data_IF_454455102798
#
_entry.id   IF_454455102798
#
_cell.length_a   1.000
_cell.length_b   1.000
_cell.length_c   1.000
_cell.angle_alpha   90.00
_cell.angle_beta   90.00
_cell.angle_gamma   90.00
#
_symmetry.space_group_name_H-M   'P 1'
#
loop_
_entity.id
_entity.type
_entity.pdbx_description
1 polymer ?
#
# COMPACT_ATOMS: atom_id res chain seq x y z
N UNK A 1 -17.75 -28.20 96.33
CA UNK A 1 -18.49 -26.78 96.00
C UNK A 1 -18.55 -26.10 95.05
N UNK A 2 -19.68 -25.68 93.46
CA UNK A 2 -19.10 -26.44 92.51
C UNK A 2 -18.74 -25.30 90.88
N UNK A 3 -18.06 -26.04 90.08
CA UNK A 3 -17.94 -25.47 89.05
C UNK A 3 -18.62 -25.69 88.09
N UNK A 4 -19.94 -25.06 87.41
CA UNK A 4 -20.93 -25.89 86.54
C UNK A 4 -20.44 -26.04 85.10
N UNK A 5 -20.88 -26.72 83.94
CA UNK A 5 -19.85 -27.29 83.11
C UNK A 5 -19.73 -26.40 81.54
N UNK A 6 -18.82 -26.97 80.75
CA UNK A 6 -18.84 -26.78 79.47
C UNK A 6 -20.24 -26.75 78.51
N UNK A 7 -20.58 -26.64 77.24
CA UNK A 7 -19.50 -26.24 76.03
C UNK A 7 -20.24 -25.45 74.98
N UNK A 8 -19.42 -23.99 74.28
CA UNK A 8 -19.92 -22.81 73.47
C UNK A 8 -19.33 -23.45 72.31
N UNK A 9 -18.89 -24.41 71.46
CA UNK A 9 -19.16 -24.78 70.01
C UNK A 9 -19.41 -22.93 69.16
N UNK A 10 -18.56 -22.75 68.58
CA UNK A 10 -18.55 -21.88 67.46
C UNK A 10 -17.31 -22.58 66.23
N UNK A 11 -17.97 -22.76 65.15
CA UNK A 11 -17.29 -23.65 63.95
C UNK A 11 -16.51 -22.23 63.49
N UNK A 12 -15.45 -22.78 63.29
CA UNK A 12 -14.76 -22.03 62.34
C UNK A 12 -14.81 -22.28 60.58
N UNK A 13 -15.88 -21.04 60.38
CA UNK A 13 -16.22 -20.86 58.78
C UNK A 13 -15.38 -20.55 58.15
N UNK A 14 -14.44 -21.94 57.94
CA UNK A 14 -13.12 -21.57 56.21
C UNK A 14 -14.15 -21.03 55.27
N UNK A 15 -14.52 -20.43 54.65
CA UNK A 15 -14.56 -19.79 53.21
C UNK A 15 -15.39 -18.33 52.91
N UNK A 16 -14.41 -17.58 52.92
CA UNK A 16 -14.45 -16.34 52.06
C UNK A 16 -13.39 -15.96 50.80
N UNK A 17 -14.27 -16.42 49.85
CA UNK A 17 -14.12 -15.43 48.48
C UNK A 17 -12.72 -15.66 48.14
N UNK A 18 -12.40 -17.03 47.56
CA UNK A 18 -11.58 -16.99 46.00
C UNK A 18 -11.99 -16.58 44.82
N UNK A 19 -13.09 -15.61 44.88
CA UNK A 19 -13.94 -14.92 43.87
C UNK A 19 -13.38 -13.66 43.66
N UNK A 20 -12.30 -12.49 44.37
CA UNK A 20 -11.67 -11.76 44.21
C UNK A 20 -10.56 -11.95 42.95
N UNK A 21 -9.77 -13.12 43.15
CA UNK A 21 -9.12 -13.07 41.61
C UNK A 21 -9.37 -13.50 40.59
N UNK A 22 -10.62 -14.06 39.62
CA UNK A 22 -11.19 -14.12 38.62
C UNK A 22 -11.68 -13.03 37.79
N UNK A 23 -11.64 -12.00 38.62
CA UNK A 23 -12.77 -10.44 38.04
C UNK A 23 -11.61 -9.74 37.54
N UNK A 24 -10.32 -9.72 37.99
CA UNK A 24 -8.72 -8.92 37.84
C UNK A 24 -8.93 -9.25 36.13
N UNK A 25 -8.61 -11.42 36.07
CA UNK A 25 -8.10 -11.42 34.67
C UNK A 25 -9.22 -11.30 33.74
N UNK A 26 -10.16 -10.54 33.66
CA UNK A 26 -11.17 -10.74 32.64
C UNK A 26 -10.94 -9.01 32.07
N UNK A 27 -9.99 -8.26 32.64
CA UNK A 27 -10.33 -6.66 31.89
C UNK A 27 -8.65 -6.54 31.86
N UNK A 28 -7.60 -7.40 31.64
CA UNK A 28 -6.55 -7.77 30.69
C UNK A 28 -6.53 -8.00 29.08
N UNK A 29 -7.57 -8.83 28.94
CA UNK A 29 -7.66 -9.43 27.77
C UNK A 29 -8.69 -8.23 26.49
N UNK A 30 -8.85 -7.61 26.98
CA UNK A 30 -8.66 -6.74 25.16
C UNK A 30 -7.86 -6.73 24.68
N UNK A 31 -7.95 -7.47 23.44
CA UNK A 31 -7.17 -7.21 22.18
C UNK A 31 -6.81 -5.61 22.35
N UNK A 32 -5.87 -5.13 22.00
CA UNK A 32 -5.42 -3.56 21.66
C UNK A 32 -6.04 -3.84 20.13
N UNK A 33 -7.39 -2.89 19.83
CA UNK A 33 -7.90 -2.44 18.66
C UNK A 33 -6.94 -1.76 17.57
N UNK A 34 -6.20 -3.05 16.88
CA UNK A 34 -5.48 -2.69 16.31
C UNK A 34 -4.68 -1.37 15.62
N UNK A 35 -4.26 -0.40 15.58
CA UNK A 35 -4.58 0.87 15.39
C UNK A 35 -4.44 1.18 13.88
N UNK A 36 -6.25 1.72 13.45
CA UNK A 36 -6.16 1.67 12.38
C UNK A 36 -5.40 2.27 12.01
N UNK A 37 -5.21 2.32 10.35
CA UNK A 37 -3.83 2.13 9.58
C UNK A 37 -4.61 3.39 9.00
N UNK A 38 -4.52 4.45 9.35
CA UNK A 38 -5.27 5.82 9.16
C UNK A 38 -4.57 5.84 7.22
N UNK A 39 -5.43 6.68 6.62
CA UNK A 39 -5.03 6.27 5.27
C UNK A 39 -3.80 7.08 5.21
N UNK A 40 -3.28 5.39 4.27
CA UNK A 40 -1.84 5.50 4.00
C UNK A 40 -1.87 6.01 2.72
N UNK A 41 -1.17 7.59 2.63
CA UNK A 41 -1.48 8.61 1.89
C UNK A 41 -0.98 8.03 0.22
N UNK A 42 -1.94 8.01 -0.55
CA UNK A 42 -1.95 7.88 -2.20
C UNK A 42 0.05 8.23 -2.44
N UNK A 43 0.18 9.64 -2.09
CA UNK A 43 1.14 9.86 -2.19
C UNK A 43 2.16 8.90 -2.06
N UNK A 44 2.34 7.60 -0.87
CA UNK A 44 3.91 7.04 -0.79
C UNK A 44 3.77 6.09 -2.44
N UNK A 45 2.68 5.82 -2.37
CA UNK A 45 2.31 4.38 -3.95
C UNK A 45 2.68 5.40 -4.95
N UNK A 46 1.82 6.47 -5.43
CA UNK A 46 2.39 7.48 -7.03
C UNK A 46 3.81 7.65 -6.66
N UNK A 47 4.78 8.47 -5.72
CA UNK A 47 6.03 8.52 -5.69
C UNK A 47 6.83 7.35 -5.87
N UNK A 48 6.67 6.05 -5.40
CA UNK A 48 6.93 4.74 -5.82
C UNK A 48 6.65 4.65 -7.23
N UNK A 49 5.78 4.33 -8.00
CA UNK A 49 5.15 4.15 -9.31
C UNK A 49 6.18 5.00 -10.15
N UNK A 50 5.88 6.40 -9.84
CA UNK A 50 6.88 7.72 -10.37
C UNK A 50 8.69 6.86 -10.42
N UNK A 51 9.21 6.73 -9.24
CA UNK A 51 10.58 6.06 -9.06
C UNK A 51 10.89 5.00 -10.02
N UNK A 52 9.94 3.93 -10.10
CA UNK A 52 10.05 2.83 -10.66
C UNK A 52 9.95 3.04 -12.29
N UNK A 53 8.88 3.84 -12.76
CA UNK A 53 8.66 4.30 -14.20
C UNK A 53 10.17 4.76 -14.40
N UNK A 54 10.48 5.82 -13.82
CA UNK A 54 11.40 6.38 -14.18
C UNK A 54 12.80 5.97 -14.56
N UNK A 55 12.82 5.13 -13.58
CA UNK A 55 14.06 4.13 -13.33
C UNK A 55 14.21 3.30 -15.06
N UNK A 56 13.39 2.19 -14.90
CA UNK A 56 12.60 1.04 -16.53
C UNK A 56 12.74 2.60 -17.49
N UNK A 57 12.35 3.66 -17.44
CA UNK A 57 12.22 4.76 -18.78
C UNK A 57 13.64 5.46 -19.28
N UNK A 58 14.38 5.52 -17.87
CA UNK A 58 15.89 5.65 -18.33
C UNK A 58 16.39 4.29 -18.96
N UNK A 59 16.36 3.63 -18.36
CA UNK A 59 17.07 2.02 -18.70
C UNK A 59 16.87 1.89 -20.09
N UNK A 60 15.57 2.42 -20.43
CA UNK A 60 14.92 1.92 -21.91
C UNK A 60 15.45 2.94 -23.30
N UNK A 61 15.55 3.81 -22.33
CA UNK A 61 16.00 5.30 -23.24
C UNK A 61 17.49 5.80 -23.19
N UNK A 62 18.18 5.04 -22.49
CA UNK A 62 19.60 5.57 -22.56
C UNK A 62 20.05 4.91 -23.36
N UNK A 63 21.10 5.88 -24.79
CA UNK A 63 21.29 5.66 -25.79
C UNK A 63 20.92 5.07 -26.97
N UNK A 64 19.07 4.97 -26.63
CA UNK A 64 18.36 5.00 -27.91
C UNK A 64 17.63 6.15 -28.21
N UNK A 65 18.48 7.10 -29.48
CA UNK A 65 17.55 8.27 -30.00
C UNK A 65 16.25 7.97 -30.64
N UNK A 66 16.08 6.54 -31.13
CA UNK A 66 14.83 5.95 -31.75
C UNK A 66 13.35 5.79 -30.65
N UNK A 67 13.81 5.43 -29.36
CA UNK A 67 13.00 5.06 -28.31
C UNK A 67 12.76 6.99 -27.93
N UNK A 68 13.38 7.39 -27.36
CA UNK A 68 13.35 8.52 -27.58
C UNK A 68 12.81 9.55 -27.82
N UNK A 69 12.63 9.35 -29.58
CA UNK A 69 11.65 10.45 -30.57
C UNK A 69 10.65 9.57 -30.44
N UNK A 70 10.39 8.35 -30.49
CA UNK A 70 8.77 7.36 -29.80
C UNK A 70 8.22 8.18 -28.85
N UNK A 71 9.01 7.78 -27.71
CA UNK A 71 8.26 8.06 -26.44
C UNK A 71 7.93 9.68 -26.64
N UNK A 72 8.80 10.60 -26.91
CA UNK A 72 8.62 11.96 -27.41
C UNK A 72 7.23 12.27 -27.68
N UNK A 73 7.06 11.76 -29.12
CA UNK A 73 5.80 11.88 -29.75
C UNK A 73 4.61 11.49 -29.58
N UNK A 74 5.03 10.76 -28.89
CA UNK A 74 3.30 10.12 -27.89
C UNK A 74 2.99 10.59 -26.62
N UNK A 75 4.20 11.17 -25.91
CA UNK A 75 3.45 11.79 -24.60
C UNK A 75 2.38 12.39 -24.52
N UNK A 76 1.65 13.64 -25.58
CA UNK A 76 0.83 14.25 -25.43
C UNK A 76 -0.43 13.74 -25.80
N UNK A 77 -0.56 11.88 -26.37
CA UNK A 77 -1.92 11.38 -26.24
C UNK A 77 -2.01 10.50 -24.70
N UNK A 78 -1.02 9.78 -24.52
CA UNK A 78 -0.74 9.47 -23.17
C UNK A 78 -1.04 10.09 -21.99
N UNK A 79 -1.28 11.49 -22.27
CA UNK A 79 -1.68 12.44 -21.20
C UNK A 79 -3.04 12.27 -21.23
N UNK A 80 -3.52 11.78 -22.25
CA UNK A 80 -5.19 11.73 -22.37
C UNK A 80 -5.77 10.76 -22.06
N UNK A 81 -4.90 9.11 -21.67
CA UNK A 81 -5.39 8.14 -21.19
C UNK A 81 -5.80 8.69 -19.69
N UNK A 82 -7.18 7.55 -19.71
CA UNK A 82 -8.01 8.14 -18.50
C UNK A 82 -7.73 7.08 -17.81
N UNK A 83 -6.97 5.64 -17.91
CA UNK A 83 -6.58 4.59 -17.17
C UNK A 83 -5.14 4.24 -17.28
N UNK A 84 -4.61 3.53 -16.71
CA UNK A 84 -3.42 3.31 -16.70
C UNK A 84 -3.20 1.78 -18.03
N UNK A 85 -4.17 1.18 -17.92
CA UNK A 85 -4.26 -0.01 -18.79
C UNK A 85 -4.65 0.66 -20.69
N UNK A 86 -5.24 1.83 -21.08
CA UNK A 86 -5.20 2.65 -21.90
C UNK A 86 -3.59 3.21 -22.26
N UNK A 87 -3.00 3.99 -21.23
CA UNK A 87 -2.16 4.36 -21.29
C UNK A 87 -1.05 3.24 -21.53
N UNK A 88 -0.91 1.75 -21.16
CA UNK A 88 0.30 1.02 -21.60
C UNK A 88 -0.23 0.49 -23.18
N UNK A 89 -2.09 0.36 -23.54
CA UNK A 89 -2.21 -0.41 -24.96
C UNK A 89 -2.04 0.99 -25.76
N UNK A 90 -1.64 2.33 -25.59
CA UNK A 90 -1.23 3.16 -26.30
C UNK A 90 0.29 3.46 -26.40
N UNK A 91 1.14 2.95 -25.65
CA UNK A 91 2.64 2.38 -25.52
C UNK A 91 2.68 1.69 -26.27
N UNK A 92 2.32 0.30 -25.95
CA UNK A 92 1.84 -1.07 -27.51
C UNK A 92 2.01 -1.13 -28.64
N UNK A 93 1.41 0.41 -29.45
CA UNK A 93 1.38 0.75 -30.37
C UNK A 93 2.88 1.12 -31.42
N UNK A 94 3.29 1.07 -30.77
CA UNK A 94 4.80 1.80 -31.00
C UNK A 94 5.62 0.02 -30.46
N UNK A 95 6.15 -0.21 -31.89
CA UNK A 95 7.48 -1.80 -31.40
C UNK A 95 8.43 -0.70 -30.77
N UNK A 96 8.50 0.15 -30.49
CA UNK A 96 10.05 0.64 -29.90
C UNK A 96 9.78 0.74 -28.52
N UNK A 97 8.38 0.88 -27.98
CA UNK A 97 7.73 1.34 -26.91
C UNK A 97 7.23 0.13 -25.99
N UNK A 98 6.86 -1.08 -26.75
CA UNK A 98 5.76 -2.07 -26.29
C UNK A 98 6.47 -2.90 -25.20
N UNK A 99 7.98 -3.17 -24.80
CA UNK A 99 8.47 -3.70 -23.84
C UNK A 99 7.98 -2.86 -22.69
N UNK A 100 8.90 -0.90 -22.57
CA UNK A 100 8.33 -0.61 -21.71
C UNK A 100 7.35 -0.69 -21.14
N UNK A 101 5.85 -0.87 -22.07
CA UNK A 101 4.38 -1.10 -21.28
C UNK A 101 4.59 -2.38 -20.51
N UNK A 102 5.16 -3.60 -20.94
CA UNK A 102 4.86 -4.54 -20.22
C UNK A 102 5.73 -4.33 -18.79
N UNK A 103 6.60 -3.72 -18.74
CA UNK A 103 7.66 -3.64 -17.95
C UNK A 103 6.98 -2.75 -16.53
N UNK A 104 6.07 -0.90 -16.94
CA UNK A 104 5.28 -0.48 -16.28
C UNK A 104 3.91 -1.36 -16.13
N UNK A 105 3.57 -2.12 -15.98
CA UNK A 105 1.86 -2.42 -16.21
C UNK A 105 2.27 -3.57 -15.07
N UNK A 106 3.79 -4.74 -15.24
CA UNK A 106 4.44 -5.25 -14.37
C UNK A 106 5.02 -5.03 -12.75
N UNK A 107 5.78 -3.76 -13.07
CA UNK A 107 5.68 -2.96 -12.00
C UNK A 107 4.64 -2.44 -11.10
N UNK A 108 3.81 -2.17 -11.55
CA UNK A 108 2.49 -1.32 -10.93
C UNK A 108 1.61 -2.60 -10.55
N UNK A 109 1.36 -4.22 -11.13
CA UNK A 109 0.66 -5.07 -10.33
C UNK A 109 1.76 -5.36 -9.12
N UNK A 110 3.03 -5.83 -9.58
CA UNK A 110 4.14 -5.99 -8.61
C UNK A 110 3.75 -4.92 -7.70
N UNK A 111 3.34 -3.79 -7.06
CA UNK A 111 2.88 -2.71 -6.23
C UNK A 111 2.41 -3.20 -5.56
N UNK A 112 0.89 -3.35 -6.10
CA UNK A 112 -0.56 -3.77 -5.81
C UNK A 112 -0.68 -4.68 -5.01
N UNK A 113 0.17 -6.09 -4.46
CA UNK A 113 0.43 -7.19 -4.03
C UNK A 113 1.10 -6.96 -3.59
N UNK A 114 1.65 -5.73 -2.28
CA UNK A 114 2.09 -5.69 -1.33
C UNK A 114 1.16 -5.49 0.03
N UNK A 115 1.52 -6.18 0.80
CA UNK A 115 0.50 -5.66 1.73
C UNK A 115 0.41 -4.27 2.37
N UNK A 116 1.58 -3.70 2.28
CA UNK A 116 1.47 -2.13 2.41
C UNK A 116 0.27 -1.46 1.39
N UNK A 117 0.32 -1.67 0.52
CA UNK A 117 -0.98 -0.93 -1.07
C UNK A 117 -2.17 -1.80 -0.37
N UNK A 118 -2.71 -2.51 0.48
CA UNK A 118 -4.02 -3.23 0.21
C UNK A 118 -5.06 -2.27 0.19
N UNK A 119 -5.26 -1.62 0.75
CA UNK A 119 -6.39 0.24 0.50
C UNK A 119 -6.18 0.41 -1.02
N UNK A 120 -4.42 0.72 -1.63
CA UNK A 120 -5.00 1.20 -3.00
C UNK A 120 -5.64 -0.15 -4.15
N UNK A 121 -5.06 -0.65 -3.91
CA UNK A 121 -5.25 -2.66 -4.27
C UNK A 121 -6.78 -2.65 -4.47
N UNK A 122 -7.62 -2.24 -3.20
CA UNK A 122 -8.85 -2.64 -2.85
C UNK A 122 -9.71 -1.58 -4.23
N UNK A 123 -9.29 -0.46 -4.47
CA UNK A 123 -9.63 0.87 -4.77
C UNK A 123 -9.38 1.40 -5.87
N UNK A 124 -8.14 0.36 -6.68
CA UNK A 124 -7.46 0.34 -8.27
C UNK A 124 -8.14 1.30 -9.19
N UNK A 125 -9.27 -0.18 -9.61
CA UNK A 125 -10.27 0.20 -10.33
C UNK A 125 -10.67 1.57 -10.38
N UNK A 126 -11.29 2.66 -8.62
CA UNK A 126 -11.66 3.72 -9.59
C UNK A 126 -11.17 4.71 -9.72
N UNK A 127 -11.85 5.76 -10.85
CA UNK A 127 -11.06 6.51 -11.75
C UNK A 127 -10.12 7.64 -10.73
N UNK A 128 -10.43 7.65 -9.69
CA UNK A 128 -9.49 8.83 -8.85
C UNK A 128 -8.06 8.30 -8.91
N UNK A 129 -8.23 7.18 -8.16
CA UNK A 129 -6.73 6.16 -8.48
C UNK A 129 -6.19 5.66 -9.58
N UNK A 130 -6.66 5.57 -10.24
CA UNK A 130 -6.51 5.13 -12.03
C UNK A 130 -6.07 6.58 -12.18
N UNK A 131 -6.21 8.01 -12.61
CA UNK A 131 -5.62 8.94 -12.64
C UNK A 131 -4.79 9.81 -11.93
N UNK A 132 -4.79 8.95 -10.47
CA UNK A 132 -3.04 9.42 -9.71
C UNK A 132 -1.85 8.62 -10.23
N UNK A 133 -2.42 7.27 -10.51
CA UNK A 133 -1.34 6.23 -10.72
C UNK A 133 -0.67 7.23 -12.56
N UNK A 134 -1.55 6.69 -13.20
CA UNK A 134 -1.70 6.83 -14.93
C UNK A 134 -0.57 8.63 -14.98
N UNK A 135 -0.92 9.58 -13.59
CA UNK A 135 -0.17 10.84 -13.62
C UNK A 135 1.16 10.59 -12.89
N UNK A 136 1.40 9.23 -12.34
CA UNK A 136 2.56 9.51 -12.17
C UNK A 136 3.77 8.39 -12.63
N UNK A 137 2.84 7.56 -13.39
CA UNK A 137 3.68 6.86 -14.83
C UNK A 137 4.07 7.95 -15.83
N UNK A 138 3.08 9.24 -16.02
CA UNK A 138 3.93 10.35 -17.18
C UNK A 138 4.73 10.94 -17.07
N UNK A 139 4.64 11.11 -15.02
CA UNK A 139 5.69 12.21 -14.75
C UNK A 139 6.84 11.08 -14.70
N UNK A 140 7.04 9.97 -14.59
CA UNK A 140 8.21 9.02 -14.65
C UNK A 140 8.95 9.03 -15.78
N UNK A 141 7.53 8.92 -16.76
CA UNK A 141 8.69 8.71 -18.79
C UNK A 141 8.83 10.42 -18.55
N UNK A 142 8.42 11.20 -18.30
CA UNK A 142 8.87 12.73 -19.11
C UNK A 142 9.88 13.53 -18.45
N UNK A 143 10.54 13.01 -17.07
CA UNK A 143 11.45 12.90 -16.14
C UNK A 143 12.96 12.56 -17.08
N UNK A 144 13.36 11.48 -16.72
CA UNK A 144 14.42 11.02 -17.54
C UNK A 144 14.42 11.54 -19.27
N UNK A 145 13.16 11.64 -20.04
CA UNK A 145 12.95 12.25 -21.39
C UNK A 145 13.83 13.66 -21.04
N UNK A 146 13.70 14.25 -20.44
CA UNK A 146 14.22 15.96 -19.89
C UNK A 146 15.85 15.77 -19.67
N UNK A 147 16.30 14.98 -18.80
CA UNK A 147 17.57 14.33 -18.34
C UNK A 147 18.15 14.44 -19.39
N UNK A 148 17.98 13.48 -20.22
CA UNK A 148 18.60 13.16 -21.82
C UNK A 148 18.57 14.32 -22.89
N UNK A 149 17.56 15.24 -22.57
CA UNK A 149 17.93 16.11 -23.35
C UNK A 149 18.89 17.47 -23.11
N UNK A 150 19.33 17.51 -22.21
CA UNK A 150 20.46 18.64 -21.49
C UNK A 150 21.73 17.92 -21.34
N UNK A 151 21.98 16.93 -21.43
CA UNK A 151 23.55 16.13 -21.67
C UNK A 151 24.30 15.82 -22.42
#
# INVERSE_FOLDING_TARGET
MPHPPDPGSRRITRTASRSYLLLLLLLTACPAPAPDPGPQPLADFSERVTALVTTTTRSHLREQPTRQTALRTRLPALREAATVAALTAQLRQSPELEEMATVIESDIDFELTKPEHAQIRDRYDSVEVQRQVGQAVIQGMERPLTQLQGG
#
